data_IF_570061230767
#
_entry.id   IF_570061230767
#
_cell.length_a   1.000
_cell.length_b   1.000
_cell.length_c   1.000
_cell.angle_alpha   90.00
_cell.angle_beta   90.00
_cell.angle_gamma   90.00
#
_symmetry.space_group_name_H-M   'P 1'
#
loop_
_entity.id
_entity.type
_entity.pdbx_description
1 polymer ?
#
# COMPACT_ATOMS: atom_id res chain seq x y z
N UNK A 1 -58.24 8.96 4.52
CA UNK A 1 -58.62 10.18 4.96
C UNK A 1 -58.27 11.46 5.77
N UNK A 2 -57.80 12.05 5.14
CA UNK A 2 -56.80 13.17 6.68
C UNK A 2 -57.15 14.76 6.92
N UNK A 3 -58.02 14.51 7.87
CA UNK A 3 -58.68 15.41 8.04
C UNK A 3 -57.47 16.48 8.60
N UNK A 4 -57.46 17.55 7.65
CA UNK A 4 -56.47 19.39 7.63
C UNK A 4 -57.04 19.99 8.65
N UNK A 5 -56.58 20.02 9.95
CA UNK A 5 -57.32 21.01 10.95
C UNK A 5 -56.45 21.57 11.99
N UNK A 6 -54.59 20.94 11.66
CA UNK A 6 -53.95 21.33 12.28
C UNK A 6 -52.55 22.22 11.10
N UNK A 7 -52.52 23.34 11.19
CA UNK A 7 -51.30 23.92 10.27
C UNK A 7 -50.27 23.69 10.80
N UNK A 8 -50.41 23.51 12.20
CA UNK A 8 -49.17 23.25 12.73
C UNK A 8 -48.25 21.66 12.80
N UNK A 9 -49.07 20.99 12.61
CA UNK A 9 -49.06 19.40 12.38
C UNK A 9 -48.14 19.43 10.91
N UNK A 10 -49.11 20.25 9.67
CA UNK A 10 -48.27 19.83 8.59
C UNK A 10 -46.77 20.70 8.44
N UNK A 11 -46.85 22.01 9.35
CA UNK A 11 -45.13 22.41 9.90
C UNK A 11 -44.05 21.59 10.44
N UNK A 12 -44.59 20.69 12.07
CA UNK A 12 -43.93 19.61 12.30
C UNK A 12 -43.79 18.67 11.23
N UNK A 13 -44.23 17.73 10.35
CA UNK A 13 -44.01 17.31 9.42
C UNK A 13 -42.81 17.51 8.30
N UNK A 14 -43.02 18.68 8.10
CA UNK A 14 -42.34 19.54 7.04
C UNK A 14 -40.94 20.01 7.72
N UNK A 15 -40.61 19.86 8.70
CA UNK A 15 -39.60 20.28 9.39
C UNK A 15 -39.12 18.97 10.15
N UNK A 16 -39.75 17.64 10.00
CA UNK A 16 -38.79 16.37 10.23
C UNK A 16 -38.29 16.06 9.08
N UNK A 17 -39.05 16.23 7.95
CA UNK A 17 -38.56 16.12 6.45
C UNK A 17 -37.54 16.74 6.13
N UNK A 18 -37.29 17.64 6.63
CA UNK A 18 -36.34 18.71 6.07
C UNK A 18 -35.05 18.39 7.02
N UNK A 19 -35.29 17.92 8.06
CA UNK A 19 -34.40 17.86 8.87
C UNK A 19 -33.84 15.84 8.52
N UNK A 20 -34.67 15.00 8.36
CA UNK A 20 -34.19 13.66 7.79
C UNK A 20 -33.71 13.53 6.18
N UNK A 21 -33.69 14.61 5.70
CA UNK A 21 -33.12 15.37 4.42
C UNK A 21 -31.71 15.60 4.37
N UNK A 22 -31.40 16.46 5.50
CA UNK A 22 -30.38 16.28 5.76
C UNK A 22 -29.10 15.97 6.52
N UNK A 23 -30.21 14.55 7.50
CA UNK A 23 -29.33 14.21 8.67
C UNK A 23 -29.20 13.06 7.83
N UNK A 24 -29.97 12.44 6.88
CA UNK A 24 -29.81 10.87 6.15
C UNK A 24 -28.52 10.53 5.05
N UNK A 25 -28.91 12.07 4.77
CA UNK A 25 -26.60 11.16 3.66
C UNK A 25 -25.73 11.59 4.99
N UNK A 26 -25.44 12.60 5.70
CA UNK A 26 -24.80 12.22 6.74
C UNK A 26 -24.55 11.29 8.24
N UNK A 27 -25.91 10.88 7.78
CA UNK A 27 -25.79 8.92 8.47
C UNK A 27 -25.07 8.08 7.85
N UNK A 28 -25.44 8.37 6.65
CA UNK A 28 -25.50 7.21 5.48
C UNK A 28 -23.45 7.25 5.03
N UNK A 29 -23.05 8.72 5.35
CA UNK A 29 -21.39 8.71 4.82
C UNK A 29 -20.94 7.95 6.29
N UNK A 30 -21.46 8.62 6.98
CA UNK A 30 -21.03 7.63 8.57
C UNK A 30 -20.85 6.07 8.52
N UNK A 31 -21.70 5.64 8.20
CA UNK A 31 -22.12 3.73 8.33
C UNK A 31 -21.23 3.48 6.78
N UNK A 32 -21.07 4.34 5.64
CA UNK A 32 -20.10 3.48 4.70
C UNK A 32 -18.47 4.08 4.73
N UNK A 33 -18.66 5.04 5.78
CA UNK A 33 -17.06 5.02 6.19
C UNK A 33 -16.62 4.06 7.56
N UNK A 34 -17.67 3.35 7.96
CA UNK A 34 -17.34 2.74 9.08
C UNK A 34 -17.30 1.45 8.32
N UNK A 35 -18.01 0.96 7.69
CA UNK A 35 -17.40 -0.32 6.85
C UNK A 35 -16.75 -0.68 5.97
N UNK A 36 -15.76 0.29 5.74
CA UNK A 36 -14.65 0.49 5.12
C UNK A 36 -13.31 0.80 5.82
N UNK A 37 -14.01 1.42 7.24
CA UNK A 37 -12.98 1.15 8.37
C UNK A 37 -12.68 -0.24 9.03
N UNK A 38 -14.23 -0.34 9.23
CA UNK A 38 -13.87 -1.88 9.83
C UNK A 38 -13.45 -3.05 8.73
N UNK A 39 -13.48 -2.78 7.83
CA UNK A 39 -13.26 -3.58 6.87
C UNK A 39 -11.49 -3.97 6.57
N UNK A 40 -10.84 -2.73 7.01
CA UNK A 40 -9.06 -2.25 7.04
C UNK A 40 -8.68 -2.94 8.34
N UNK A 41 -9.90 -2.87 9.77
CA UNK A 41 -9.32 -3.01 11.20
C UNK A 41 -9.25 -4.35 11.03
N UNK A 42 -10.16 -5.04 10.32
CA UNK A 42 -10.71 -6.32 10.13
C UNK A 42 -8.95 -7.13 9.84
N UNK A 43 -8.26 -6.47 8.87
CA UNK A 43 -7.00 -6.96 8.43
C UNK A 43 -5.88 -6.25 9.01
N UNK A 44 -6.57 -5.62 9.86
CA UNK A 44 -5.37 -5.04 10.78
C UNK A 44 -5.27 -5.91 12.39
N UNK A 45 -6.52 -5.96 12.46
CA UNK A 45 -6.63 -7.00 13.93
C UNK A 45 -6.90 -8.14 13.63
N UNK A 46 -6.29 -8.78 12.68
CA UNK A 46 -5.98 -10.77 12.84
C UNK A 46 -5.14 -10.83 13.78
N UNK A 47 -5.49 -11.01 15.21
CA UNK A 47 -4.45 -11.03 16.24
C UNK A 47 -2.83 -12.07 16.10
N UNK A 48 -3.53 -12.88 15.15
CA UNK A 48 -2.33 -13.57 14.33
C UNK A 48 -2.07 -14.10 12.49
N UNK A 49 -1.04 -13.16 12.43
CA UNK A 49 -0.18 -13.48 11.03
C UNK A 49 0.16 -14.96 10.49
N UNK A 50 -0.46 -15.55 11.84
CA UNK A 50 -0.17 -17.21 11.75
C UNK A 50 -1.33 -17.89 11.42
N UNK A 51 -2.30 -17.06 11.59
CA UNK A 51 -3.79 -17.76 10.69
C UNK A 51 -3.93 -18.13 9.45
N UNK A 52 -4.06 -19.12 9.22
CA UNK A 52 -3.78 -19.57 7.30
C UNK A 52 -2.23 -19.89 7.03
N UNK A 53 -1.93 -20.87 7.42
CA UNK A 53 -0.75 -21.73 7.25
C UNK A 53 -0.62 -22.53 5.53
N UNK A 54 -1.98 -22.27 5.15
CA UNK A 54 -1.37 -22.82 3.34
C UNK A 54 -1.61 -21.65 2.06
N UNK A 55 -1.93 -19.99 3.20
CA UNK A 55 -2.12 -18.96 1.85
C UNK A 55 -0.20 -18.44 2.22
N UNK A 56 0.19 -17.71 0.86
CA UNK A 56 1.39 -17.11 1.61
C UNK A 56 0.90 -15.65 2.01
N UNK A 57 1.61 -14.84 2.69
CA UNK A 57 1.54 -14.10 2.93
C UNK A 57 1.79 -12.68 2.19
N UNK A 58 0.58 -11.42 2.28
CA UNK A 58 0.94 -10.35 2.06
C UNK A 58 0.94 -9.46 2.81
N UNK A 59 1.84 -8.63 2.71
CA UNK A 59 2.46 -7.75 4.01
C UNK A 59 2.55 -6.09 3.44
N UNK A 60 1.33 -5.46 4.03
CA UNK A 60 1.62 -4.29 3.64
C UNK A 60 1.86 -3.05 4.98
N UNK A 61 2.62 -2.55 5.01
CA UNK A 61 3.13 -1.33 5.95
C UNK A 61 2.62 -0.47 5.67
N UNK A 62 1.73 0.35 6.57
CA UNK A 62 0.82 1.82 7.05
C UNK A 62 1.35 2.59 7.88
N UNK A 63 2.16 3.63 7.37
CA UNK A 63 2.84 4.49 8.52
C UNK A 63 1.66 5.24 9.13
N UNK A 64 1.19 5.13 10.24
CA UNK A 64 0.15 5.73 11.24
C UNK A 64 1.19 7.08 10.92
N UNK A 65 1.31 8.00 10.82
CA UNK A 65 1.52 9.29 10.93
C UNK A 65 0.44 10.14 11.44
N UNK A 66 0.82 11.04 13.32
CA UNK A 66 0.01 10.99 13.99
C UNK A 66 0.05 12.91 12.74
N UNK A 67 -0.82 13.22 11.97
CA UNK A 67 -0.56 14.47 11.22
C UNK A 67 -0.56 15.26 12.48
N UNK A 68 0.40 16.05 12.34
CA UNK A 68 0.81 17.17 13.52
C UNK A 68 -0.03 18.53 13.34
N UNK A 69 -0.89 18.71 12.19
CA UNK A 69 -2.14 19.56 11.94
C UNK A 69 -3.65 19.32 12.46
N UNK A 70 -3.44 18.33 13.89
CA UNK A 70 -4.87 17.74 14.67
C UNK A 70 -5.48 18.84 15.18
N UNK A 71 -5.09 20.26 14.44
CA UNK A 71 -5.68 21.46 15.59
C UNK A 71 -6.75 21.68 15.18
N UNK A 72 -7.98 21.77 16.06
CA UNK A 72 -9.06 21.59 15.23
C UNK A 72 -9.87 22.96 15.18
N UNK A 73 -8.49 23.91 15.40
CA UNK A 73 -9.12 25.09 14.78
C UNK A 73 -8.51 25.45 13.36
N UNK A 74 -7.51 24.97 12.70
CA UNK A 74 -7.26 25.48 11.38
C UNK A 74 -7.95 24.03 10.18
N UNK A 75 -8.73 24.38 10.21
CA UNK A 75 -9.19 23.06 8.84
C UNK A 75 -8.68 22.01 9.05
N UNK A 76 -8.21 21.63 10.61
CA UNK A 76 -7.83 20.18 10.67
C UNK A 76 -8.85 18.92 10.41
N UNK A 77 -8.67 18.26 8.98
CA UNK A 77 -9.24 16.69 9.22
C UNK A 77 -9.68 16.35 10.51
N UNK A 78 -11.07 15.99 11.06
CA UNK A 78 -11.28 15.71 12.18
C UNK A 78 -11.40 14.25 11.62
N UNK A 79 -10.99 13.45 10.34
CA UNK A 79 -11.28 12.36 9.52
C UNK A 79 -10.35 11.39 10.23
N UNK A 80 -10.77 9.69 10.63
CA UNK A 80 -9.80 8.57 10.88
C UNK A 80 -9.31 8.00 9.86
N UNK A 81 -9.11 9.38 8.86
CA UNK A 81 -8.85 8.67 7.36
C UNK A 81 -7.12 8.51 7.40
N UNK A 82 -6.62 7.75 6.84
CA UNK A 82 -5.01 7.51 6.84
C UNK A 82 -4.42 8.77 6.63
N UNK A 83 -3.55 9.58 6.62
CA UNK A 83 -2.98 10.96 6.22
C UNK A 83 -2.89 11.49 4.63
N UNK A 84 -3.44 10.11 4.03
CA UNK A 84 -3.33 10.10 2.58
C UNK A 84 -4.52 9.12 2.61
N UNK A 85 -6.21 9.61 2.04
CA UNK A 85 -7.22 9.10 1.90
C UNK A 85 -7.07 8.02 0.69
N UNK A 86 -6.14 8.39 -0.12
CA UNK A 86 -6.07 7.63 -1.54
C UNK A 86 -5.67 6.10 -1.31
N UNK A 87 -4.66 6.03 -0.40
CA UNK A 87 -4.53 4.58 0.25
C UNK A 87 -4.98 3.48 0.90
N UNK A 88 -6.69 4.34 1.14
CA UNK A 88 -7.15 3.44 1.26
C UNK A 88 -7.85 2.26 0.00
N UNK A 89 -8.18 3.55 -1.18
CA UNK A 89 -8.96 2.56 -2.38
C UNK A 89 -7.72 1.52 -2.68
N UNK A 90 -6.27 2.30 -2.96
CA UNK A 90 -5.59 0.96 -2.90
C UNK A 90 -5.38 -0.30 -2.18
N UNK A 91 -5.15 -0.27 -1.08
CA UNK A 91 -5.33 -1.55 0.08
C UNK A 91 -6.46 -2.18 -0.19
N UNK A 92 -7.93 -1.76 -0.69
CA UNK A 92 -8.68 -1.98 -1.09
C UNK A 92 -8.90 -2.94 -2.78
N UNK A 93 -8.11 -2.16 -3.20
CA UNK A 93 -7.87 -3.07 -4.73
C UNK A 93 -6.62 -4.10 -4.24
N UNK A 94 -6.09 -4.37 -3.33
CA UNK A 94 -4.93 -5.73 -3.18
C UNK A 94 -5.83 -6.38 -2.38
N UNK A 95 -6.91 -6.10 -1.41
CA UNK A 95 -7.58 -7.02 -0.83
C UNK A 95 -9.00 -7.48 -1.87
N UNK A 96 -8.91 -7.18 -2.48
CA UNK A 96 -10.06 -7.55 -3.67
C UNK A 96 -9.64 -8.47 -4.31
N UNK A 97 -8.21 -8.22 -5.21
CA UNK A 97 -7.43 -8.78 -6.44
C UNK A 97 -6.60 -10.37 -5.48
N UNK A 98 -6.11 -10.29 -3.90
CA UNK A 98 -5.29 -10.86 -3.24
C UNK A 98 -6.10 -11.90 -2.45
N UNK A 99 -7.15 -11.64 -2.02
CA UNK A 99 -7.68 -12.27 -0.62
C UNK A 99 -7.83 -13.41 -0.77
N UNK A 100 -7.98 -13.61 -1.47
CA UNK A 100 -8.57 -15.36 -1.49
C UNK A 100 -7.45 -16.68 -2.11
N UNK A 101 -5.81 -15.68 -2.21
CA UNK A 101 -4.68 -16.36 -2.46
C UNK A 101 -4.01 -15.78 -1.37
N UNK A 102 -4.03 -15.05 -0.55
CA UNK A 102 -2.87 -14.54 0.34
C UNK A 102 -3.92 -14.56 1.58
N UNK A 103 -2.67 -14.53 2.54
CA UNK A 103 -3.36 -14.08 4.00
C UNK A 103 -2.36 -12.42 3.91
N UNK A 104 -3.54 -11.79 3.74
CA UNK A 104 -3.10 -10.24 3.91
C UNK A 104 -2.90 -9.22 4.98
N UNK A 105 -1.87 -8.99 5.22
CA UNK A 105 -1.24 -8.86 6.58
C UNK A 105 -1.04 -6.91 6.68
N UNK A 106 -2.05 -6.12 7.17
CA UNK A 106 -1.62 -5.08 7.32
C UNK A 106 -1.02 -4.43 8.43
N UNK A 107 -0.01 -3.68 8.47
CA UNK A 107 0.69 -3.73 9.63
C UNK A 107 1.15 -2.44 10.02
N UNK A 108 1.72 -2.14 10.95
CA UNK A 108 2.55 -0.77 11.46
C UNK A 108 3.38 -1.00 12.13
N UNK A 109 4.19 0.47 12.22
CA UNK A 109 5.31 0.35 13.75
C UNK A 109 5.48 -0.43 14.80
N UNK A 110 4.12 -0.44 15.41
CA UNK A 110 4.27 -0.87 16.84
C UNK A 110 4.27 -2.70 16.58
N UNK A 111 3.53 -3.16 15.67
CA UNK A 111 3.21 -4.80 15.18
C UNK A 111 4.54 -5.20 15.05
N UNK A 112 5.76 -4.62 14.46
CA UNK A 112 7.29 -5.20 14.44
C UNK A 112 8.02 -5.51 16.02
N UNK A 113 7.27 -5.12 16.89
CA UNK A 113 8.07 -5.60 18.18
C UNK A 113 6.80 -7.01 18.46
N UNK A 114 5.70 -7.33 18.16
CA UNK A 114 5.01 -8.18 18.27
C UNK A 114 5.54 -9.45 17.25
N UNK A 115 5.97 -9.44 16.47
CA UNK A 115 6.20 -10.28 15.17
C UNK A 115 7.48 -10.80 15.21
N UNK A 116 8.06 -9.65 15.58
CA UNK A 116 10.06 -9.92 14.91
C UNK A 116 10.49 -10.42 16.02
N UNK A 117 11.67 -11.55 16.36
CA UNK A 117 11.78 -12.20 17.26
C UNK A 117 12.98 -11.07 17.99
N UNK A 118 13.31 -10.86 19.11
CA UNK A 118 14.42 -9.82 19.59
C UNK A 118 14.33 -8.62 19.26
N UNK A 119 13.27 -7.92 18.77
CA UNK A 119 13.36 -6.61 18.04
C UNK A 119 13.53 -5.47 19.19
N UNK A 120 14.09 -4.41 19.63
CA UNK A 120 14.79 -4.00 20.36
C UNK A 120 14.34 -2.19 20.14
N UNK A 121 13.92 -1.95 19.04
CA UNK A 121 13.81 -0.27 18.21
C UNK A 121 12.62 -0.15 18.70
N UNK A 122 12.43 0.64 19.03
CA UNK A 122 10.97 1.47 19.83
C UNK A 122 11.02 3.10 18.21
N UNK A 123 10.78 2.50 17.38
CA UNK A 123 10.21 3.36 16.16
C UNK A 123 9.74 4.89 16.37
N UNK A 124 9.02 4.89 17.59
CA UNK A 124 8.58 6.05 17.66
C UNK A 124 9.18 7.31 18.67
N UNK A 125 10.24 6.36 19.16
CA UNK A 125 11.91 7.48 19.87
C UNK A 125 12.81 7.62 18.63
N UNK A 126 12.94 6.94 17.32
CA UNK A 126 13.94 7.26 16.41
C UNK A 126 13.01 8.10 15.19
N UNK A 127 14.21 9.27 14.63
CA UNK A 127 14.19 10.21 14.29
C UNK A 127 14.33 9.28 12.56
N UNK A 128 13.71 10.20 11.74
CA UNK A 128 14.38 10.23 10.06
C UNK A 128 15.60 10.97 10.24
N UNK A 129 16.30 9.84 9.06
CA UNK A 129 16.01 8.93 8.29
C UNK A 129 15.92 7.51 9.12
N UNK A 130 16.31 7.22 10.09
CA UNK A 130 16.68 5.97 10.35
C UNK A 130 15.62 5.43 10.72
N UNK A 131 14.65 6.25 11.28
CA UNK A 131 13.29 5.37 11.08
C UNK A 131 12.70 4.48 9.65
N UNK A 132 13.39 5.23 8.63
CA UNK A 132 12.61 4.79 7.53
C UNK A 132 13.53 3.59 7.14
N UNK A 133 14.43 3.63 7.83
CA UNK A 133 15.89 2.41 7.43
C UNK A 133 15.46 1.18 8.17
N UNK A 134 14.89 1.59 9.52
CA UNK A 134 14.54 0.50 10.66
C UNK A 134 12.99 -0.19 10.07
N UNK A 135 11.99 0.30 9.48
CA UNK A 135 11.13 0.19 8.71
C UNK A 135 11.20 -0.80 7.59
N UNK A 136 11.88 -0.64 6.63
CA UNK A 136 12.53 -1.55 5.75
C UNK A 136 13.25 -2.50 6.05
N UNK A 137 14.38 -2.79 7.19
CA UNK A 137 14.94 -3.74 7.92
C UNK A 137 13.82 -4.71 8.84
N UNK A 138 12.91 -4.08 9.27
CA UNK A 138 11.70 -5.01 9.99
C UNK A 138 10.95 -5.76 8.80
N UNK A 139 10.67 -4.75 7.48
CA UNK A 139 10.02 -5.61 6.39
C UNK A 139 10.72 -6.70 6.37
N UNK A 140 11.59 -6.74 5.91
CA UNK A 140 12.64 -8.05 5.37
C UNK A 140 12.96 -8.91 6.29
N UNK A 141 12.74 -8.55 7.94
CA UNK A 141 12.88 -9.74 8.83
C UNK A 141 11.02 -10.14 9.04
N UNK A 142 10.64 -9.64 8.35
CA UNK A 142 8.87 -10.27 8.50
C UNK A 142 8.95 -11.42 7.35
N UNK A 143 9.17 -10.98 5.95
CA UNK A 143 9.13 -11.64 5.33
C UNK A 143 10.39 -12.84 4.84
N UNK A 144 11.96 -12.75 5.90
CA UNK A 144 12.26 -13.99 6.37
C UNK A 144 12.19 -14.88 7.50
N UNK A 145 11.33 -14.08 8.78
CA UNK A 145 10.53 -15.60 9.85
C UNK A 145 9.59 -15.78 9.11
N UNK A 146 8.84 -15.30 8.10
CA UNK A 146 7.09 -15.98 7.73
C UNK A 146 7.03 -15.90 6.02
N UNK A 147 7.74 -15.48 5.71
CA UNK A 147 7.95 -15.59 3.87
C UNK A 147 6.47 -14.44 3.51
N UNK A 148 6.82 -14.97 2.04
CA UNK A 148 5.35 -14.13 1.58
C UNK A 148 6.30 -13.17 0.69
N UNK A 149 5.48 -12.26 0.34
CA UNK A 149 5.35 -10.71 -0.49
C UNK A 149 5.64 -9.71 0.50
N UNK A 150 6.18 -8.13 0.49
CA UNK A 150 5.49 -7.02 0.44
C UNK A 150 5.68 -6.02 -0.42
N UNK A 151 4.28 -5.41 0.06
CA UNK A 151 3.57 -4.64 -1.42
C UNK A 151 3.99 -3.25 -1.04
N UNK A 152 3.72 -2.15 -1.45
CA UNK A 152 3.51 -1.10 -0.67
C UNK A 152 1.90 -0.50 -0.55
N UNK A 153 1.75 0.28 0.19
CA UNK A 153 0.44 0.49 0.26
C UNK A 153 -0.33 1.50 -0.54
N UNK A 154 0.77 2.07 -1.42
CA UNK A 154 0.26 2.85 -2.49
C UNK A 154 0.21 2.07 -3.34
N UNK A 155 0.23 0.77 -3.97
CA UNK A 155 -0.12 0.07 -4.82
C UNK A 155 -1.49 -0.28 -5.35
N UNK A 156 -1.70 0.43 -6.61
CA UNK A 156 -3.09 0.00 -7.35
C UNK A 156 -2.67 -1.43 -7.73
N UNK A 157 -3.09 -2.62 -7.39
CA UNK A 157 -3.39 -3.96 -7.53
C UNK A 157 -4.54 -3.40 -9.05
N UNK A 158 -4.11 -4.55 -9.95
CA UNK A 158 -5.03 -5.00 -11.23
C UNK A 158 -5.16 -6.20 -11.97
N UNK A 159 -4.61 -7.44 -11.25
CA UNK A 159 -4.20 -8.28 -10.97
C UNK A 159 -4.33 -9.26 -9.70
N UNK A 160 -4.58 -10.41 -9.58
CA UNK A 160 -4.02 -10.94 -7.98
C UNK A 160 -2.95 -11.48 -8.47
N UNK A 161 -1.54 -11.18 -7.26
CA UNK A 161 -0.50 -11.09 -7.49
C UNK A 161 0.28 -12.89 -7.13
N UNK A 162 -0.88 -13.71 -6.97
CA UNK A 162 -0.21 -14.52 -6.63
C UNK A 162 0.56 -15.83 -7.65
N UNK A 163 0.21 -15.24 -9.02
CA UNK A 163 1.13 -15.73 -9.84
C UNK A 163 2.71 -15.06 -9.69
N UNK A 164 2.82 -13.95 -9.84
CA UNK A 164 3.72 -12.87 -9.84
C UNK A 164 4.63 -13.68 -8.34
N UNK A 165 4.24 -13.99 -7.74
CA UNK A 165 4.76 -14.42 -6.45
C UNK A 165 5.44 -15.68 -6.53
N UNK A 166 4.56 -16.51 -7.26
CA UNK A 166 5.27 -17.84 -7.40
C UNK A 166 6.32 -18.24 -8.12
N UNK A 167 5.66 -17.56 -9.33
CA UNK A 167 6.81 -16.83 -10.44
C UNK A 167 7.75 -16.76 -9.57
N UNK A 168 8.48 -15.28 -9.00
CA UNK A 168 9.18 -14.71 -8.48
C UNK A 168 9.90 -16.16 -7.61
N UNK A 169 9.18 -16.95 -6.86
CA UNK A 169 10.11 -17.93 -5.83
C UNK A 169 10.16 -19.10 -6.33
N UNK A 170 9.93 -19.29 -7.52
CA UNK A 170 9.86 -20.97 -8.29
C UNK A 170 11.21 -21.96 -7.94
N UNK A 171 12.39 -21.00 -8.27
CA UNK A 171 13.75 -21.26 -7.88
C UNK A 171 14.12 -21.55 -6.27
N UNK A 172 13.28 -21.37 -5.34
CA UNK A 172 13.13 -21.11 -4.26
C UNK A 172 14.39 -20.26 -3.67
N UNK A 173 14.04 -19.58 -4.14
CA UNK A 173 14.92 -17.88 -4.06
C UNK A 173 14.48 -16.53 -4.19
N UNK A 174 14.62 -15.76 -3.40
CA UNK A 174 14.43 -14.25 -2.95
C UNK A 174 13.45 -13.63 -4.27
N UNK A 175 13.13 -12.51 -4.11
CA UNK A 175 12.82 -11.94 -5.98
C UNK A 175 13.11 -10.61 -5.06
N UNK A 176 13.18 -9.66 -5.70
CA UNK A 176 12.82 -8.04 -5.36
C UNK A 176 12.20 -7.80 -7.25
N UNK A 177 11.50 -6.54 -7.30
CA UNK A 177 10.95 -5.53 -8.05
C UNK A 177 11.94 -4.69 -8.88
N UNK A 178 12.17 -4.34 -9.87
CA UNK A 178 12.51 -3.28 -10.50
C UNK A 178 11.81 -1.97 -9.84
N UNK A 179 12.36 -0.81 -9.59
CA UNK A 179 11.75 0.59 -9.81
C UNK A 179 12.72 1.76 -10.42
N UNK A 180 11.64 2.95 -10.86
CA UNK A 180 12.95 3.86 -11.31
C UNK A 180 14.32 4.08 -10.48
N UNK A 181 15.41 4.58 -10.74
CA UNK A 181 16.20 4.63 -10.13
C UNK A 181 16.24 6.19 -9.47
N UNK A 182 16.08 6.46 -8.36
CA UNK A 182 16.05 7.56 -7.55
C UNK A 182 17.11 7.99 -6.76
N UNK A 183 17.97 7.35 -6.68
CA UNK A 183 19.33 6.98 -5.72
C UNK A 183 20.40 7.94 -6.56
N UNK A 184 20.99 9.35 -6.02
CA UNK A 184 21.92 10.43 -5.73
C UNK A 184 22.85 9.52 -5.75
N UNK A 185 23.32 8.03 -5.37
CA UNK A 185 24.92 7.56 -5.57
C UNK A 185 25.03 7.35 -7.07
N UNK A 186 24.16 7.12 -7.92
CA UNK A 186 24.12 6.53 -9.26
C UNK A 186 24.57 7.80 -9.65
N UNK A 187 24.44 9.24 -9.33
CA UNK A 187 24.83 10.06 -9.87
C UNK A 187 26.19 10.12 -10.12
N UNK A 188 26.99 10.14 -8.74
CA UNK A 188 28.58 10.39 -8.55
C UNK A 188 29.05 9.06 -8.88
N UNK A 189 28.61 7.14 -9.27
CA UNK A 189 29.52 6.56 -9.85
C UNK A 189 29.37 6.52 -11.61
N UNK A 190 28.64 7.55 -12.16
CA UNK A 190 28.90 7.34 -13.73
C UNK A 190 27.73 6.12 -14.30
N UNK A 191 26.85 5.29 -13.03
CA UNK A 191 26.13 4.53 -13.59
C UNK A 191 24.66 4.83 -13.69
N UNK A 192 24.19 5.08 -15.27
CA UNK A 192 23.33 5.94 -15.80
C UNK A 192 21.96 4.55 -16.18
N UNK A 193 21.80 4.01 -15.05
CA UNK A 193 20.70 2.98 -15.25
C UNK A 193 19.71 3.97 -14.65
N UNK A 194 18.71 3.96 -15.25
CA UNK A 194 17.46 4.45 -15.25
C UNK A 194 16.69 3.67 -14.25
N UNK A 195 16.60 2.14 -14.05
CA UNK A 195 15.74 1.30 -13.23
C UNK A 195 16.76 0.44 -12.48
N UNK A 196 16.70 0.41 -11.17
CA UNK A 196 17.15 -0.55 -10.45
C UNK A 196 16.42 -1.53 -9.51
N UNK A 197 16.73 -2.82 -8.96
CA UNK A 197 16.06 -3.01 -8.04
C UNK A 197 15.80 -2.58 -6.82
N UNK A 198 14.83 -2.47 -6.43
CA UNK A 198 14.02 -1.48 -5.02
C UNK A 198 13.42 -2.37 -4.18
N UNK A 199 14.04 -2.25 -2.79
CA UNK A 199 13.28 -3.01 -1.54
C UNK A 199 11.78 -2.59 -1.67
N UNK A 200 11.37 -1.96 -2.08
CA UNK A 200 9.76 -1.00 -1.84
C UNK A 200 9.06 -2.30 -2.32
N UNK A 201 9.04 -3.10 -3.20
CA UNK A 201 8.59 -4.52 -3.05
C UNK A 201 9.23 -5.88 -3.42
N UNK A 202 9.05 -6.52 -2.73
CA UNK A 202 9.79 -7.81 -2.44
C UNK A 202 9.47 -9.27 -2.18
N UNK A 203 9.48 -10.34 -1.98
CA UNK A 203 9.31 -11.67 -2.13
C UNK A 203 10.16 -12.56 -1.95
N UNK A 204 10.00 -13.22 -1.04
CA UNK A 204 10.61 -14.72 -0.61
C UNK A 204 10.22 -15.90 0.24
N UNK A 205 10.80 -17.00 -0.16
CA UNK A 205 10.50 -18.08 0.84
C UNK A 205 10.88 -18.03 2.48
N UNK A 206 10.07 -18.87 3.45
CA UNK A 206 10.66 -18.56 4.90
C UNK A 206 12.21 -18.62 4.83
N UNK A 207 12.90 -18.40 5.93
CA UNK A 207 14.14 -18.87 6.29
C UNK A 207 15.11 -18.18 4.94
N UNK A 208 14.83 -17.66 3.68
CA UNK A 208 15.89 -17.81 2.78
C UNK A 208 17.39 -16.53 3.46
N UNK A 209 18.32 -17.37 3.06
CA UNK A 209 19.72 -17.34 3.03
C UNK A 209 20.09 -15.69 3.00
N UNK A 210 19.71 -15.39 1.64
CA UNK A 210 19.84 -14.49 1.00
C UNK A 210 19.32 -13.20 1.82
N UNK A 211 18.01 -13.12 1.63
CA UNK A 211 17.11 -12.39 2.98
C UNK A 211 18.09 -11.97 4.13
N UNK A 212 18.97 -13.18 4.82
CA UNK A 212 19.37 -12.88 6.13
C UNK A 212 20.77 -11.85 6.11
N UNK A 213 21.74 -12.63 4.80
CA UNK A 213 22.68 -11.88 4.31
C UNK A 213 22.28 -10.39 4.31
N UNK A 214 21.43 -10.07 3.48
CA UNK A 214 20.58 -8.67 3.17
C UNK A 214 20.51 -7.56 4.52
N UNK A 215 19.61 -8.25 5.57
CA UNK A 215 19.55 -8.08 6.67
C UNK A 215 20.46 -7.62 7.82
N UNK A 216 21.35 -8.52 7.49
CA UNK A 216 22.92 -8.54 8.31
C UNK A 216 23.39 -7.54 7.34
N UNK A 217 23.82 -7.31 5.92
CA UNK A 217 24.56 -6.23 5.15
C UNK A 217 23.63 -4.95 5.90
N UNK A 218 22.83 -4.31 5.99
CA UNK A 218 21.88 -3.30 6.38
C UNK A 218 21.88 -2.75 8.00
N UNK A 219 21.81 -3.48 8.41
CA UNK A 219 21.90 -3.66 10.41
C UNK A 219 23.69 -2.83 10.79
N UNK A 220 24.52 -3.93 9.81
CA UNK A 220 25.59 -3.58 9.86
C UNK A 220 26.11 -2.08 9.19
N UNK A 221 25.49 -1.40 8.21
CA UNK A 221 26.29 -0.45 7.21
C UNK A 221 24.99 1.09 8.65
N UNK A 222 23.80 0.44 8.72
CA UNK A 222 23.24 1.79 9.86
C UNK A 222 23.76 1.53 11.21
N UNK A 223 24.62 0.62 11.80
CA UNK A 223 25.27 0.62 13.20
C UNK A 223 26.53 1.85 12.77
N UNK A 224 27.14 1.53 11.74
CA UNK A 224 28.50 1.81 11.53
C UNK A 224 28.30 3.58 11.04
N UNK A 225 26.96 3.84 11.04
CA UNK A 225 26.70 5.44 10.26
C UNK A 225 26.98 5.55 9.04
N UNK A 226 26.95 4.34 8.48
CA UNK A 226 27.51 4.71 6.73
C UNK A 226 26.00 4.97 6.09
N UNK A 227 24.89 5.29 6.74
CA UNK A 227 23.82 5.72 5.80
C UNK A 227 23.64 7.85 6.24
N UNK A 228 24.08 7.98 4.96
CA UNK A 228 23.61 9.61 5.53
C UNK A 228 22.43 9.92 5.37
N UNK A 229 21.50 9.52 4.26
CA UNK A 229 19.77 9.82 4.14
C UNK A 229 19.28 8.47 3.56
N UNK A 230 18.03 8.73 3.51
CA UNK A 230 17.30 7.82 2.96
C UNK A 230 17.47 7.41 1.51
N UNK A 231 17.66 8.41 0.47
CA UNK A 231 18.33 8.07 -0.71
C UNK A 231 19.49 7.38 -0.89
N UNK A 232 20.79 7.61 -0.06
CA UNK A 232 21.62 7.05 0.21
C UNK A 232 21.26 5.65 0.90
N UNK A 233 20.64 5.32 1.64
CA UNK A 233 20.30 3.92 1.98
C UNK A 233 19.82 3.41 0.94
N UNK A 234 18.86 3.64 0.59
CA UNK A 234 17.91 2.82 -0.65
C UNK A 234 18.91 2.48 -2.04
N UNK A 235 20.11 3.43 -1.96
CA UNK A 235 21.13 3.64 -3.12
C UNK A 235 22.13 2.58 -2.72
N UNK A 236 22.52 2.10 -1.21
CA UNK A 236 23.51 1.10 -1.42
C UNK A 236 22.74 -0.56 -1.66
N UNK A 237 21.21 -0.40 -0.63
CA UNK A 237 20.01 -1.03 -0.74
C UNK A 237 20.22 -1.86 -2.52
N UNK A 238 19.76 -1.13 -2.95
CA UNK A 238 19.85 -1.47 -4.42
C UNK A 238 20.96 -1.96 -5.09
N UNK A 239 22.09 -1.00 -5.12
CA UNK A 239 23.33 -1.98 -5.74
C UNK A 239 23.78 -3.40 -4.58
N UNK A 240 23.71 -3.63 -3.59
CA UNK A 240 23.66 -5.05 -2.85
C UNK A 240 22.47 -5.91 -3.23
N UNK A 241 21.20 -5.86 -3.81
CA UNK A 241 20.69 -6.69 -4.61
C UNK A 241 20.94 -6.69 -5.83
N UNK A 242 21.59 -5.61 -6.97
CA UNK A 242 21.65 -5.77 -8.36
C UNK A 242 23.39 -7.09 -8.20
N UNK A 243 23.93 -7.01 -7.32
CA UNK A 243 25.10 -7.63 -7.40
C UNK A 243 24.61 -9.37 -6.88
N UNK A 244 23.79 -9.47 -5.84
CA UNK A 244 23.23 -10.98 -5.85
C UNK A 244 22.34 -11.17 -6.97
N UNK A 245 21.42 -10.08 -7.71
CA UNK A 245 21.12 -10.88 -8.96
C UNK A 245 22.44 -11.11 -10.21
N UNK A 246 22.83 -10.63 -10.07
CA UNK A 246 24.53 -10.98 -10.89
C UNK A 246 25.21 -11.80 -10.77
N UNK A 247 25.17 -12.67 -9.37
CA UNK A 247 25.30 -13.83 -8.56
C UNK A 247 24.17 -15.10 -9.16
N UNK A 248 23.48 -14.77 -9.51
CA UNK A 248 21.90 -15.48 -9.39
C UNK A 248 21.75 -16.25 -7.79
N UNK A 249 21.63 -15.31 -7.32
CA UNK A 249 20.85 -15.65 -5.55
C UNK A 249 19.52 -14.78 -5.48
N UNK A 250 19.45 -14.11 -6.44
CA UNK A 250 17.81 -13.56 -6.28
C UNK A 250 17.01 -13.19 -7.78
N UNK A 251 16.13 -13.19 -7.73
CA UNK A 251 15.49 -12.99 -9.00
C UNK A 251 15.03 -11.71 -9.12
N UNK A 252 15.00 -10.96 -10.50
CA UNK A 252 14.91 -9.83 -10.51
C UNK A 252 13.30 -9.65 -11.59
N UNK A 253 12.39 -9.17 -10.95
CA UNK A 253 10.83 -8.98 -11.61
C UNK A 253 10.99 -7.34 -12.07
N UNK A 254 10.74 -7.40 -13.86
CA UNK A 254 10.34 -6.45 -14.43
C UNK A 254 9.47 -5.24 -13.74
N UNK A 255 9.87 -4.25 -13.73
CA UNK A 255 9.36 -2.59 -13.72
C UNK A 255 7.40 -2.84 -14.40
N UNK A 256 8.02 -3.50 -15.63
CA UNK A 256 6.83 -3.16 -16.25
C UNK A 256 5.48 -4.11 -15.92
N UNK A 257 6.18 -5.10 -15.03
CA UNK A 257 4.54 -5.70 -14.56
C UNK A 257 4.07 -5.32 -13.14
N UNK A 258 4.80 -4.30 -12.76
CA UNK A 258 4.56 -3.37 -11.77
C UNK A 258 3.87 -2.27 -11.68
N UNK A 259 3.91 -1.89 -12.37
CA UNK A 259 3.79 -0.48 -13.37
C UNK A 259 5.07 0.79 -13.45
N UNK A 260 6.04 0.54 -12.76
CA UNK A 260 6.91 1.69 -12.89
C UNK A 260 7.24 2.15 -14.43
N UNK A 261 7.44 1.02 -15.31
CA UNK A 261 8.04 0.52 -16.38
C UNK A 261 6.96 0.51 -17.63
N UNK A 262 7.09 1.52 -18.58
CA UNK A 262 5.84 1.32 -20.16
C UNK A 262 6.44 -0.07 -20.87
N UNK A 263 5.59 -0.48 -21.31
CA UNK A 263 5.76 -1.25 -22.81
C UNK A 263 7.38 -0.95 -23.74
N UNK A 264 7.21 0.49 -24.06
CA UNK A 264 8.35 0.38 -24.34
C UNK A 264 9.91 1.03 -23.46
N UNK A 265 9.87 0.54 -22.35
CA UNK A 265 10.75 0.97 -21.48
C UNK A 265 10.71 2.36 -21.19
N UNK A 266 10.18 2.90 -21.15
CA UNK A 266 10.44 3.96 -20.47
C UNK A 266 10.12 4.31 -19.05
N UNK A 267 10.08 5.29 -18.37
CA UNK A 267 9.72 4.96 -17.23
C UNK A 267 8.04 5.90 -16.69
N UNK A 268 7.53 5.19 -16.09
CA UNK A 268 6.16 6.14 -15.77
C UNK A 268 6.43 6.86 -14.26
N UNK A 269 6.34 8.04 -14.29
CA UNK A 269 6.65 8.75 -13.61
C UNK A 269 4.91 9.89 -12.63
N UNK A 270 5.48 10.19 -12.00
CA UNK A 270 3.90 11.09 -11.25
C UNK A 270 2.98 11.55 -12.34
N UNK A 271 3.83 12.64 -13.13
CA UNK A 271 3.44 13.09 -13.93
C UNK A 271 2.37 13.02 -14.88
N UNK A 272 2.79 11.31 -15.51
CA UNK A 272 2.14 10.20 -16.18
C UNK A 272 0.49 9.85 -15.81
N UNK A 273 1.15 9.62 -14.46
CA UNK A 273 -0.26 9.06 -13.55
C UNK A 273 -1.14 10.16 -13.23
N UNK A 274 -0.97 11.60 -13.55
CA UNK A 274 -1.61 12.55 -13.15
C UNK A 274 -2.49 13.34 -14.29
N UNK A 275 -1.06 13.67 -15.17
CA UNK A 275 -1.62 14.59 -16.48
C UNK A 275 -1.68 13.58 -17.71
N UNK A 276 -1.13 12.95 -17.99
CA UNK A 276 -1.85 11.87 -19.05
C UNK A 276 -3.07 11.22 -18.99
N UNK A 277 -3.60 10.89 -20.66
CA UNK A 277 -5.13 10.19 -20.78
C UNK A 277 -4.85 9.18 -20.85
N UNK A 278 -3.50 8.91 -21.03
CA UNK A 278 -3.14 6.99 -21.44
C UNK A 278 -1.94 6.71 -20.85
N UNK A 279 -1.79 5.45 -20.67
CA UNK A 279 -0.53 4.61 -19.91
C UNK A 279 -0.22 3.96 -20.59
N UNK A 280 1.24 4.09 -21.01
CA UNK A 280 1.70 2.57 -22.30
C UNK A 280 1.98 1.50 -21.18
N UNK A 281 0.76 0.95 -20.76
CA UNK A 281 1.44 -0.28 -19.50
C UNK A 281 1.61 -1.73 -20.77
N UNK A 282 2.15 -2.50 -20.08
CA UNK A 282 2.08 -4.12 -20.63
C UNK A 282 1.07 -4.69 -20.73
N UNK A 283 0.56 -5.63 -21.14
CA UNK A 283 -0.64 -6.36 -20.75
C UNK A 283 -0.30 -7.36 -19.77
N UNK A 284 0.88 -7.67 -19.36
CA UNK A 284 1.07 -8.96 -18.30
C UNK A 284 0.98 -7.65 -16.50
N UNK A 285 0.53 -6.30 -17.02
CA UNK A 285 0.91 -5.89 -15.64
C UNK A 285 -0.19 -6.32 -14.71
N UNK A 286 0.55 -6.19 -13.56
CA UNK A 286 -0.35 -6.94 -12.31
C UNK A 286 -0.73 -5.71 -11.35
N UNK A 287 -0.35 -4.50 -11.72
CA UNK A 287 -0.57 -3.39 -10.37
C UNK A 287 0.44 -2.27 -10.99
N UNK A 288 -0.21 -0.82 -10.65
CA UNK A 288 0.39 0.83 -10.56
C UNK A 288 1.05 1.03 -9.59
N UNK A 289 2.56 1.35 -9.33
CA UNK A 289 2.58 2.11 -8.09
C UNK A 289 2.77 3.05 -8.01
N UNK A 290 2.12 3.69 -6.94
CA UNK A 290 1.95 5.18 -7.15
C UNK A 290 3.11 6.09 -5.90
N UNK A 291 3.97 6.57 -6.39
CA UNK A 291 5.18 6.78 -5.38
C UNK A 291 5.04 7.78 -4.64
N UNK A 292 4.40 7.54 -3.29
CA UNK A 292 3.69 8.32 -2.16
C UNK A 292 4.05 9.60 -1.48
N UNK A 293 5.40 9.20 -1.53
CA UNK A 293 6.35 9.90 -0.82
C UNK A 293 6.72 11.34 -1.97
N UNK A 294 6.90 10.76 -3.36
CA UNK A 294 6.77 12.14 -4.11
C UNK A 294 5.70 12.73 -4.36
N UNK A 295 4.49 11.94 -4.59
CA UNK A 295 3.29 13.08 -4.03
C UNK A 295 3.38 13.68 -2.90
N UNK A 296 3.29 13.55 -2.04
CA UNK A 296 3.98 14.33 -1.01
C UNK A 296 4.95 15.50 -0.90
N UNK A 297 5.81 15.52 -1.50
CA UNK A 297 6.57 16.48 -1.88
C UNK A 297 6.71 17.54 -2.82
N UNK A 298 5.41 17.49 -4.04
CA UNK A 298 5.29 17.72 -4.72
C UNK A 298 4.21 18.59 -5.10
N UNK A 299 4.33 20.19 -4.71
CA UNK A 299 2.73 21.23 -4.39
C UNK A 299 1.98 20.90 -5.86
N UNK A 300 1.76 20.64 -6.61
CA UNK A 300 1.51 20.07 -7.97
C UNK A 300 0.49 19.12 -7.36
N UNK A 301 1.21 18.14 -6.89
CA UNK A 301 0.35 16.81 -6.78
C UNK A 301 -0.33 16.67 -5.28
N UNK A 302 0.28 17.41 -3.93
CA UNK A 302 -0.31 17.27 -3.09
C UNK A 302 -2.22 17.22 -2.90
N UNK A 303 -2.57 17.61 -3.40
CA UNK A 303 -3.99 17.54 -3.77
C UNK A 303 -4.60 16.26 -3.84
N UNK A 304 -3.67 15.62 -5.10
CA UNK A 304 -4.36 14.05 -4.78
C UNK A 304 -4.22 13.37 -3.41
N UNK A 305 -3.15 13.39 -2.69
CA UNK A 305 -2.78 13.06 -1.52
C UNK A 305 -3.77 13.27 -0.07
N UNK A 306 -4.38 14.52 -0.51
CA UNK A 306 -4.71 14.89 0.94
C UNK A 306 -6.28 14.93 0.52
N UNK A 307 -7.05 14.31 -0.54
CA UNK A 307 -8.53 14.73 -1.46
C UNK A 307 -8.94 13.33 -0.51
N UNK A 308 -10.48 13.53 -0.03
CA UNK A 308 -11.45 12.85 0.09
C UNK A 308 -11.21 11.67 -0.62
N UNK A 309 -11.00 10.24 -0.63
CA UNK A 309 -11.66 9.09 -1.44
C UNK A 309 -12.57 9.15 -2.62
N UNK A 310 -13.87 9.67 -2.04
CA UNK A 310 -14.81 9.99 -2.44
C UNK A 310 -15.02 10.69 -3.34
N UNK A 311 -14.72 12.24 -2.73
CA UNK A 311 -14.40 12.94 -4.03
C UNK A 311 -12.88 12.83 -5.17
N UNK A 312 -12.01 12.15 -4.75
CA UNK A 312 -10.88 11.91 -5.72
C UNK A 312 -11.40 10.62 -6.56
N UNK A 313 -12.53 9.70 -6.50
CA UNK A 313 -12.69 8.85 -7.65
C UNK A 313 -14.09 9.92 -8.28
N UNK A 314 -13.93 11.15 -8.07
CA UNK A 314 -14.62 11.86 -9.38
C UNK A 314 -13.49 12.82 -9.90
N UNK A 315 -12.52 12.79 -9.92
CA UNK A 315 -10.82 13.63 -10.52
C UNK A 315 -11.32 12.63 -12.04
N UNK A 316 -10.51 13.28 -12.75
CA UNK A 316 -10.27 12.89 -14.16
C UNK A 316 -8.45 12.33 -14.42
N UNK A 317 -7.88 12.54 -13.55
CA UNK A 317 -6.42 11.89 -13.97
C UNK A 317 -6.40 10.41 -14.15
N UNK A 318 -5.57 9.89 -15.02
CA UNK A 318 -5.81 8.27 -15.09
C UNK A 318 -5.45 7.23 -14.03
N UNK A 319 -4.65 7.91 -13.50
CA UNK A 319 -4.76 7.05 -12.14
C UNK A 319 -5.75 6.51 -11.50
N UNK A 320 -7.03 7.24 -11.28
CA UNK A 320 -8.29 7.30 -10.68
C UNK A 320 -9.04 6.67 -11.56
N UNK A 321 -8.87 6.90 -12.98
CA UNK A 321 -9.29 5.72 -13.96
C UNK A 321 -9.74 3.93 -13.87
N UNK A 322 -8.12 3.84 -13.49
CA UNK A 322 -7.68 2.83 -13.35
C UNK A 322 -8.37 1.78 -11.82
N UNK A 323 -8.07 3.19 -10.72
CA UNK A 323 -8.52 3.02 -9.60
C UNK A 323 -10.07 2.73 -9.78
N UNK A 324 -11.18 3.27 -10.26
CA UNK A 324 -11.98 2.74 -10.35
C UNK A 324 -12.95 1.41 -11.18
N UNK A 325 -11.47 1.48 -12.05
CA UNK A 325 -11.60 -0.07 -12.93
C UNK A 325 -11.86 -0.83 -12.17
N UNK A 326 -10.72 -1.01 -11.48
CA UNK A 326 -9.94 -2.13 -10.23
C UNK A 326 -10.84 -2.69 -9.54
N UNK A 327 -11.75 -1.24 -8.92
CA UNK A 327 -12.29 -1.22 -7.52
C UNK A 327 -13.95 -2.08 -7.82
N UNK A 328 -14.39 -1.46 -9.45
CA UNK A 328 -15.86 -2.28 -10.03
C UNK A 328 -15.92 -3.50 -10.29
N UNK A 329 -14.41 -4.26 -11.03
CA UNK A 329 -14.36 -5.24 -11.52
C UNK A 329 -15.19 -6.36 -10.19
N UNK A 330 -13.80 -5.99 -9.30
CA UNK A 330 -14.41 -7.12 -7.80
C UNK A 330 -15.53 -6.76 -7.54
N UNK A 331 -16.26 -6.37 -7.74
CA UNK A 331 -17.69 -6.21 -7.01
C UNK A 331 -18.64 -6.59 -8.04
N UNK A 332 -18.26 -7.26 -9.24
CA UNK A 332 -18.81 -8.13 -10.04
C UNK A 332 -18.78 -9.04 -10.16
N UNK A 333 -17.21 -10.00 -9.34
CA UNK A 333 -16.95 -11.16 -8.95
C UNK A 333 -17.71 -11.69 -7.89
N UNK A 334 -17.92 -10.87 -7.03
CA UNK A 334 -18.54 -10.65 -5.52
C UNK A 334 -20.33 -11.55 -5.46
N UNK A 335 -20.76 -10.84 -6.98
CA UNK A 335 -22.14 -11.13 -7.06
C UNK A 335 -22.55 -12.84 -7.78
N UNK A 336 -21.31 -13.38 -7.93
CA UNK A 336 -21.24 -14.64 -8.43
C UNK A 336 -20.88 -15.87 -7.66
N UNK A 337 -20.69 -15.10 -6.58
CA UNK A 337 -19.94 -15.96 -5.54
C UNK A 337 -20.66 -16.42 -4.22
N UNK A 338 -22.13 -15.15 -3.65
CA UNK A 338 -22.91 -15.41 -2.79
C UNK A 338 -23.45 -16.90 -2.21
N UNK A 339 -23.13 -18.03 -3.01
CA UNK A 339 -23.11 -19.49 -2.10
C UNK A 339 -22.23 -19.32 -0.92
N UNK A 340 -22.88 -18.99 0.43
CA UNK A 340 -22.42 -19.17 1.46
C UNK A 340 -21.97 -20.05 2.05
N UNK A 341 -20.65 -20.74 2.05
CA UNK A 341 -20.49 -22.22 3.02
C UNK A 341 -20.80 -21.59 4.26
N UNK A 342 -21.85 -22.49 4.88
CA UNK A 342 -22.00 -22.26 6.53
C UNK A 342 -21.26 -22.61 6.96
N UNK A 343 -20.59 -21.68 8.05
CA UNK A 343 -19.55 -21.79 9.00
C UNK A 343 -19.88 -22.61 10.08
N UNK A 344 -19.69 -23.63 10.46
CA UNK A 344 -19.82 -24.49 11.46
C UNK A 344 -19.31 -23.86 12.34
N UNK A 345 -20.20 -23.35 13.90
CA UNK A 345 -19.16 -22.81 15.00
C UNK A 345 -18.94 -24.38 15.73
N UNK A 346 -17.43 -24.30 16.26
CA UNK A 346 -17.42 -25.00 17.54
C UNK A 346 -16.55 -24.29 18.04
#
# INVERSE_FOLDING_TARGET
MFSSKNPYQILAVLGIVIAMSYIAPKIKQSFETNDEYELIKKYLLNDSPLYGFNKPKLWIHSKYEVNSRKWKSFQSRNSTDMNQPYIHLTIKTIINHCGDDFNICLIDDETFSKLIPSWDIDLATVAEPHKSHYRHIGMLQLIYYYGGMFVPNSFLCLKNLKSLYDTGIANGMPFVCENVNRSVNVAKENYKRLFMPDITMMGAPKNSQSIKEFIEYLKKNEQTGHFSSEPDFLGKASHWLMDEIIIQKMELVGGELIGVKSQKRKPILLENLMEEEFLDLSPSVYGIYIPADELLRRTKYQWFAVMPAEELLHTSPIIVKYLKASIVDSTNEYHKSTEIPSVVAI
#
